data_IF_252579521920
#
_entry.id   IF_252579521920
#
_cell.length_a   1.000
_cell.length_b   1.000
_cell.length_c   1.000
_cell.angle_alpha   90.00
_cell.angle_beta   90.00
_cell.angle_gamma   90.00
#
_symmetry.space_group_name_H-M   'P 1'
#
loop_
_entity.id
_entity.type
_entity.pdbx_description
1 polymer ?
#
# COMPACT_ATOMS: atom_id res chain seq x y z
N UNK A 1 7.90 15.70 -13.90
CA UNK A 1 8.01 16.99 -12.76
C UNK A 1 7.48 17.24 -11.40
N UNK A 2 6.17 16.54 -11.76
CA UNK A 2 5.45 16.09 -10.71
C UNK A 2 6.00 15.38 -9.31
N UNK A 3 6.84 14.49 -10.00
CA UNK A 3 7.60 13.63 -8.44
C UNK A 3 8.61 14.17 -7.99
N UNK A 4 9.26 15.24 -8.30
CA UNK A 4 10.27 15.60 -7.71
C UNK A 4 9.67 16.68 -6.49
N UNK A 5 8.49 16.95 -6.87
CA UNK A 5 7.85 17.77 -5.75
C UNK A 5 7.00 16.97 -4.51
N UNK A 6 7.48 15.78 -4.55
CA UNK A 6 6.36 14.93 -3.13
C UNK A 6 5.56 14.19 -3.28
N UNK A 7 4.69 14.21 -5.03
CA UNK A 7 4.04 13.75 -4.81
C UNK A 7 3.71 12.63 -5.55
N UNK A 8 4.93 11.46 -5.64
CA UNK A 8 4.68 10.19 -5.60
C UNK A 8 3.71 9.62 -5.16
N UNK A 9 3.97 9.63 -4.03
CA UNK A 9 2.87 8.61 -2.95
C UNK A 9 1.59 8.78 -3.23
N UNK A 10 1.00 9.80 -3.40
CA UNK A 10 0.07 10.31 -3.45
C UNK A 10 -1.03 9.72 -5.12
N UNK A 11 -0.10 9.76 -6.02
CA UNK A 11 -0.27 9.67 -7.14
C UNK A 11 -0.05 8.13 -7.60
N UNK A 12 0.97 7.35 -6.46
CA UNK A 12 0.74 5.64 -7.03
C UNK A 12 -0.20 5.38 -6.03
N UNK A 13 -1.11 5.77 -4.55
CA UNK A 13 -2.38 5.33 -4.16
C UNK A 13 -3.44 5.61 -5.09
N UNK A 14 -3.45 6.62 -5.62
CA UNK A 14 -4.91 6.90 -6.87
C UNK A 14 -4.47 5.62 -7.72
N UNK A 15 -3.55 5.75 -8.51
CA UNK A 15 -3.23 5.16 -9.62
C UNK A 15 -3.45 3.67 -9.05
N UNK A 16 -2.94 2.86 -8.37
CA UNK A 16 -3.24 1.80 -8.00
C UNK A 16 -4.12 1.30 -7.26
N UNK A 17 -5.00 2.09 -6.58
CA UNK A 17 -6.13 2.24 -5.77
C UNK A 17 -7.46 1.97 -6.65
N UNK A 18 -7.81 3.59 -6.30
CA UNK A 18 -9.05 3.54 -6.86
C UNK A 18 -9.22 3.88 -8.88
N UNK A 19 -8.40 4.43 -9.11
CA UNK A 19 -8.90 4.21 -10.72
C UNK A 19 -8.13 3.00 -11.07
N UNK A 20 -7.23 2.17 -10.79
CA UNK A 20 -6.96 0.59 -11.33
C UNK A 20 -8.55 -0.09 -10.84
N UNK A 21 -9.18 -0.23 -9.46
CA UNK A 21 -9.95 -0.76 -8.90
C UNK A 21 -11.30 -0.30 -10.01
N UNK A 22 -11.63 0.74 -10.15
CA UNK A 22 -12.83 1.34 -11.24
C UNK A 22 -12.76 0.93 -12.35
N UNK A 23 -11.32 0.66 -13.15
CA UNK A 23 -11.41 0.32 -14.39
C UNK A 23 -11.50 -1.34 -14.59
N UNK A 24 -11.36 -1.92 -13.56
CA UNK A 24 -11.28 -3.82 -13.19
C UNK A 24 -12.95 -3.98 -13.08
N UNK A 25 -13.70 -2.97 -12.13
CA UNK A 25 -15.10 -2.86 -12.36
C UNK A 25 -15.89 -2.49 -13.23
N UNK A 26 -15.53 -1.76 -13.88
CA UNK A 26 -16.24 -1.31 -15.53
C UNK A 26 -16.13 -2.56 -16.51
N UNK A 27 -14.46 -3.00 -16.86
CA UNK A 27 -14.66 -4.01 -17.31
C UNK A 27 -15.17 -5.42 -17.13
N UNK A 28 -15.23 -5.72 -15.49
CA UNK A 28 -15.96 -7.06 -15.35
C UNK A 28 -17.59 -7.29 -15.18
N UNK A 29 -18.34 -5.57 -15.40
CA UNK A 29 -19.52 -5.19 -15.17
C UNK A 29 -20.10 -4.83 -16.60
N UNK A 30 -19.89 -5.14 -17.46
CA UNK A 30 -20.50 -4.77 -19.35
C UNK A 30 -22.03 -4.45 -19.21
N UNK A 31 -22.54 -4.90 -18.30
CA UNK A 31 -23.84 -4.42 -18.64
C UNK A 31 -24.28 -3.12 -17.60
N UNK A 32 -23.29 -2.66 -16.82
CA UNK A 32 -23.26 -1.34 -16.16
C UNK A 32 -23.41 -0.38 -17.09
N UNK A 33 -25.12 0.43 -16.88
CA UNK A 33 -24.64 1.60 -17.18
C UNK A 33 -23.61 2.74 -17.14
N UNK A 34 -22.96 3.02 -18.11
CA UNK A 34 -21.31 3.52 -17.87
C UNK A 34 -22.04 5.33 -17.05
N UNK A 35 -23.34 5.34 -16.80
CA UNK A 35 -23.64 6.66 -15.98
C UNK A 35 -23.10 7.49 -15.12
N UNK A 36 -22.68 6.11 -13.88
CA UNK A 36 -21.96 6.55 -13.45
C UNK A 36 -20.75 5.34 -12.91
N UNK A 37 -19.58 5.83 -12.80
CA UNK A 37 -18.46 5.05 -12.53
C UNK A 37 -18.72 4.83 -11.07
N UNK A 38 -18.13 3.60 -10.29
CA UNK A 38 -18.63 3.16 -9.07
C UNK A 38 -17.46 3.48 -8.02
N UNK A 39 -17.05 4.52 -8.11
CA UNK A 39 -15.95 5.71 -7.45
C UNK A 39 -16.15 4.59 -5.89
N UNK A 40 -16.90 4.65 -5.12
CA UNK A 40 -17.45 4.67 -3.48
C UNK A 40 -16.77 3.41 -3.54
N UNK A 41 -17.70 2.26 -4.23
CA UNK A 41 -16.84 0.50 -4.12
C UNK A 41 -15.59 0.70 -4.66
N UNK A 42 -14.79 1.55 -5.50
CA UNK A 42 -13.33 1.46 -5.91
C UNK A 42 -12.71 1.74 -4.85
N UNK A 43 -13.40 3.06 -4.10
CA UNK A 43 -11.92 3.12 -2.94
C UNK A 43 -12.29 2.87 -1.81
N UNK A 44 -13.28 2.15 -1.35
CA UNK A 44 -13.57 0.71 -0.43
C UNK A 44 -12.40 -0.47 -0.54
N UNK A 45 -12.30 -0.81 -1.98
CA UNK A 45 -11.60 -2.07 -2.51
C UNK A 45 -10.39 -1.66 -2.62
N UNK A 46 -10.59 -0.89 -3.02
CA UNK A 46 -8.52 -0.45 -3.87
C UNK A 46 -7.44 0.23 -2.79
N UNK A 47 -8.47 0.84 -1.63
CA UNK A 47 -7.73 1.77 -0.66
C UNK A 47 -6.46 1.44 0.26
N UNK A 48 -6.61 0.40 0.74
CA UNK A 48 -5.96 -0.89 1.36
C UNK A 48 -4.74 -1.55 0.65
N UNK A 49 -5.10 -2.20 -0.32
CA UNK A 49 -4.06 -2.83 -1.43
C UNK A 49 -3.31 -1.63 -2.13
N UNK A 50 -3.71 -0.23 -2.18
CA UNK A 50 -3.04 0.61 -2.65
C UNK A 50 -1.93 1.60 -1.85
N UNK A 51 -2.59 1.38 -0.64
CA UNK A 51 -1.64 1.99 0.60
C UNK A 51 0.02 0.97 0.47
N UNK A 52 -0.50 -0.49 0.85
CA UNK A 52 0.56 -1.60 0.26
C UNK A 52 1.48 -1.36 -0.60
N UNK A 53 0.78 -1.05 -1.46
CA UNK A 53 1.67 -0.65 -2.55
C UNK A 53 2.45 0.71 -2.72
N UNK A 54 2.05 1.80 -2.43
CA UNK A 54 2.52 2.89 -1.86
C UNK A 54 3.37 2.70 -1.00
N UNK A 55 3.12 2.09 0.41
CA UNK A 55 4.41 1.28 1.03
C UNK A 55 5.62 1.20 0.42
N UNK A 56 5.58 0.60 -0.43
CA UNK A 56 6.68 -0.14 -1.25
C UNK A 56 7.08 0.72 -2.34
N UNK A 57 6.99 1.84 -2.45
CA UNK A 57 7.78 3.28 -2.78
C UNK A 57 8.12 3.77 -2.15
N UNK A 58 7.33 4.34 -0.76
CA UNK A 58 7.82 4.84 0.32
C UNK A 58 8.98 4.39 0.81
N UNK A 59 9.48 2.85 0.53
CA UNK A 59 10.24 2.14 1.36
C UNK A 59 11.72 2.33 0.19
N UNK A 60 11.29 2.38 -1.04
CA UNK A 60 12.05 2.18 -2.14
C UNK A 60 13.65 3.97 -1.51
N UNK A 61 12.52 5.20 -1.12
CA UNK A 61 13.34 6.01 -1.18
C UNK A 61 14.79 6.08 0.22
N UNK A 62 14.50 4.59 1.22
CA UNK A 62 15.44 5.09 2.09
C UNK A 62 17.03 4.67 1.63
N UNK A 63 17.14 4.07 0.54
CA UNK A 63 18.80 3.88 0.05
C UNK A 63 18.79 4.59 -1.09
N UNK A 64 17.65 5.41 -1.62
CA UNK A 64 17.57 6.33 -3.03
C UNK A 64 18.32 8.11 -2.13
N UNK A 65 17.91 8.08 -0.69
CA UNK A 65 18.20 9.57 -0.25
C UNK A 65 18.76 10.34 -1.03
N UNK A 66 19.86 10.27 -0.33
CA UNK A 66 21.34 10.64 -1.44
C UNK A 66 21.17 11.21 -3.13
N UNK A 67 20.71 9.91 -3.70
CA UNK A 67 20.42 9.99 -5.45
C UNK A 67 18.95 11.10 -5.43
N UNK A 68 18.71 11.32 -4.38
CA UNK A 68 16.78 11.83 -4.81
C UNK A 68 17.17 13.39 -4.16
N UNK A 69 18.23 13.92 -3.24
CA UNK A 69 18.65 14.79 -2.54
C UNK A 69 19.58 15.69 -3.54
N UNK A 70 19.99 14.79 -4.07
CA UNK A 70 21.01 14.79 -5.69
C UNK A 70 20.79 15.75 -6.61
N UNK A 71 19.80 15.49 -7.22
CA UNK A 71 18.60 15.76 -8.05
C UNK A 71 17.65 16.71 -7.64
N UNK A 72 17.62 17.10 -6.86
CA UNK A 72 16.12 18.28 -6.06
C UNK A 72 14.97 17.56 -5.95
N UNK A 73 15.17 16.49 -6.09
CA UNK A 73 13.58 15.92 -5.55
C UNK A 73 13.33 15.63 -4.56
N UNK A 74 12.07 15.90 -4.20
CA UNK A 74 11.27 16.22 -2.93
C UNK A 74 10.35 14.83 -1.88
N UNK A 75 11.39 13.92 -2.44
CA UNK A 75 10.51 12.34 -1.87
C UNK A 75 10.75 12.92 -0.65
N UNK A 76 9.47 11.82 0.72
CA UNK A 76 9.38 12.20 1.61
C UNK A 76 10.53 11.77 2.46
N UNK A 77 11.60 10.85 1.90
CA UNK A 77 12.62 10.53 2.89
C UNK A 77 13.48 12.26 3.20
N UNK A 78 13.52 12.56 2.07
CA UNK A 78 14.65 13.97 1.81
C UNK A 78 14.03 15.11 2.49
N UNK A 79 12.69 15.12 2.99
CA UNK A 79 11.84 16.02 3.54
C UNK A 79 11.45 15.99 4.86
N UNK A 80 11.39 14.82 5.47
CA UNK A 80 10.98 14.27 6.78
C UNK A 80 12.72 14.34 7.14
N UNK A 81 13.69 13.51 6.70
CA UNK A 81 14.78 13.00 7.14
C UNK A 81 14.29 11.14 7.55
N UNK A 82 15.59 10.56 7.60
CA UNK A 82 15.39 9.32 8.04
C UNK A 82 14.68 8.39 8.67
N UNK A 83 15.34 9.44 10.00
CA UNK A 83 14.53 9.13 11.33
C UNK A 83 13.33 9.00 11.25
N UNK A 84 12.19 10.21 10.95
CA UNK A 84 11.20 10.33 11.52
C UNK A 84 10.36 9.97 9.92
N UNK A 85 10.98 9.45 8.99
CA UNK A 85 10.30 8.49 7.93
C UNK A 85 10.11 7.13 8.57
N UNK A 86 11.41 6.56 9.48
CA UNK A 86 11.31 5.39 10.33
C UNK A 86 10.19 5.03 11.17
N UNK A 87 9.83 6.23 11.86
CA UNK A 87 9.17 6.51 13.13
C UNK A 87 7.64 6.65 12.77
N UNK A 88 7.74 6.99 11.25
CA UNK A 88 6.13 7.00 10.76
C UNK A 88 5.74 5.45 10.07
N UNK A 89 6.84 4.89 9.66
CA UNK A 89 6.50 3.59 9.15
C UNK A 89 5.44 2.53 9.17
N UNK A 90 5.34 2.45 11.06
CA UNK A 90 4.27 1.65 11.77
C UNK A 90 2.54 2.34 11.10
N UNK A 91 2.55 3.53 11.44
CA UNK A 91 1.65 4.02 11.16
C UNK A 91 1.19 4.18 9.30
N UNK A 92 1.54 3.82 9.18
CA UNK A 92 1.40 3.31 7.21
C UNK A 92 1.11 2.00 7.15
N UNK A 93 1.95 1.34 7.59
CA UNK A 93 1.63 -0.36 8.44
C UNK A 93 0.00 -0.56 8.92
N UNK A 94 0.11 0.37 9.87
CA UNK A 94 -1.32 0.16 10.62
C UNK A 94 -2.64 0.87 9.81
N UNK A 95 -2.29 1.74 9.10
CA UNK A 95 -3.31 2.47 8.21
C UNK A 95 -3.69 1.13 7.08
N UNK A 96 -3.09 0.66 6.67
CA UNK A 96 -3.54 -0.83 5.49
C UNK A 96 -3.99 -1.52 5.78
N UNK A 97 -4.01 -2.06 7.43
CA UNK A 97 -4.73 -3.03 7.91
C UNK A 97 -6.22 -2.41 8.41
N UNK A 98 -6.24 -1.04 9.22
CA UNK A 98 -7.58 -0.35 8.83
C UNK A 98 -7.95 0.06 7.89
N UNK A 99 -7.81 0.08 6.83
CA UNK A 99 -8.84 0.91 5.33
C UNK A 99 -8.70 -0.63 5.22
N UNK A 100 -8.45 -1.96 5.67
CA UNK A 100 -9.01 -3.42 5.33
C UNK A 100 -9.74 -3.82 6.03
N UNK A 101 -9.83 -3.66 7.36
CA UNK A 101 -10.18 -4.54 8.72
C UNK A 101 -11.91 -3.42 8.53
N UNK A 102 -11.87 -2.00 8.48
CA UNK A 102 -13.03 -1.03 8.48
C UNK A 102 -14.37 -1.35 7.51
N UNK A 103 -14.14 -2.34 6.44
CA UNK A 103 -15.27 -2.53 5.94
C UNK A 103 -15.12 -4.27 5.82
N UNK A 104 -14.53 -4.94 6.67
CA UNK A 104 -15.50 -6.23 7.28
C UNK A 104 -16.53 -5.55 8.46
N UNK A 105 -15.46 -5.03 9.28
CA UNK A 105 -16.31 -4.87 10.45
C UNK A 105 -17.47 -3.94 10.36
N UNK A 106 -17.54 -3.15 9.09
CA UNK A 106 -19.14 -2.26 8.47
C UNK A 106 -19.73 -3.33 7.75
N UNK A 107 -19.46 -4.94 7.54
CA UNK A 107 -20.05 -6.05 6.98
C UNK A 107 -20.27 -5.64 5.26
N UNK A 108 -18.97 -5.06 4.45
CA UNK A 108 -19.21 -4.58 3.42
C UNK A 108 -18.35 -5.47 2.59
N UNK A 109 -17.35 -6.30 3.79
CA UNK A 109 -16.24 -7.21 3.18
C UNK A 109 -16.34 -8.40 3.85
N UNK A 110 -16.37 -9.75 3.19
CA UNK A 110 -16.46 -10.82 3.79
C UNK A 110 -15.68 -11.24 5.15
N UNK A 111 -15.74 -12.06 6.01
CA UNK A 111 -14.96 -12.54 7.32
C UNK A 111 -13.53 -12.89 6.71
N UNK A 112 -13.29 -13.57 5.50
CA UNK A 112 -12.51 -14.54 4.75
C UNK A 112 -11.51 -13.63 4.40
N UNK A 113 -11.97 -12.20 4.43
CA UNK A 113 -11.02 -11.17 3.96
C UNK A 113 -9.94 -10.84 5.18
N UNK A 114 -10.21 -10.94 6.44
CA UNK A 114 -9.15 -11.63 7.90
C UNK A 114 -8.14 -12.15 7.61
N UNK A 115 -7.67 -13.02 6.72
CA UNK A 115 -6.84 -13.68 6.12
C UNK A 115 -5.51 -12.62 5.79
N UNK A 116 -5.52 -11.10 5.41
CA UNK A 116 -4.96 -10.60 5.15
C UNK A 116 -4.06 -10.00 6.82
N UNK A 117 -4.45 -10.70 7.71
CA UNK A 117 -3.63 -10.23 9.18
C UNK A 117 -2.65 -11.27 9.00
N UNK A 118 -2.47 -12.18 7.93
CA UNK A 118 -1.03 -13.23 8.15
C UNK A 118 -0.06 -12.45 7.23
N UNK A 119 -0.44 -11.64 6.70
CA UNK A 119 0.88 -10.62 5.98
C UNK A 119 1.81 -9.60 7.56
N UNK A 120 0.66 -9.87 8.93
CA UNK A 120 1.15 -9.00 9.81
C UNK A 120 2.73 -9.11 10.21
N UNK A 121 3.46 -10.38 10.63
CA UNK A 121 5.13 -10.52 10.91
C UNK A 121 6.16 -10.42 9.70
N UNK A 122 5.13 -10.33 8.43
CA UNK A 122 6.20 -9.41 7.35
C UNK A 122 5.87 -8.23 7.05
N UNK A 123 4.98 -7.10 7.69
CA UNK A 123 5.00 -5.77 8.01
C UNK A 123 6.36 -5.34 9.12
N UNK A 124 5.73 -6.09 10.48
CA UNK A 124 6.64 -6.38 11.45
C UNK A 124 7.96 -6.36 11.40
N UNK A 125 8.24 -7.10 10.42
CA UNK A 125 9.80 -7.21 10.28
C UNK A 125 10.51 -6.56 9.29
N UNK A 126 9.35 -5.85 8.57
CA UNK A 126 9.62 -4.40 7.74
C UNK A 126 9.73 -3.21 8.37
N UNK A 127 8.89 -2.94 10.19
CA UNK A 127 8.84 -1.95 10.62
C UNK A 127 10.41 -2.13 11.74
N UNK A 128 11.03 -3.13 12.18
CA UNK A 128 12.31 -3.86 12.33
C UNK A 128 13.24 -3.25 11.49
N UNK A 129 13.47 -3.86 10.43
CA UNK A 129 14.59 -3.64 9.83
C UNK A 129 14.68 -1.95 9.40
N UNK A 130 13.57 -1.20 8.89
CA UNK A 130 14.28 0.08 8.72
C UNK A 130 14.06 0.95 10.02
N UNK A 131 13.42 0.61 11.09
CA UNK A 131 13.90 1.25 12.18
C UNK A 131 15.20 1.27 12.88
N UNK A 132 15.80 0.44 12.99
CA UNK A 132 17.35 -0.28 13.20
C UNK A 132 18.11 0.28 12.40
N UNK A 133 17.84 0.32 11.06
CA UNK A 133 18.99 0.57 10.02
C UNK A 133 18.66 1.78 9.20
N UNK A 134 17.62 2.51 9.75
CA UNK A 134 17.34 3.67 8.58
C UNK A 134 18.57 4.86 8.52
N UNK A 135 19.28 4.49 9.27
CA UNK A 135 20.58 5.64 8.71
C UNK A 135 21.85 5.08 7.62
N UNK A 136 20.94 3.39 7.51
CA UNK A 136 22.13 2.81 7.14
C UNK A 136 21.70 2.27 5.56
N UNK A 137 22.40 3.06 4.47
CA UNK A 137 21.87 2.99 2.74
C UNK A 137 22.11 1.52 2.80
N UNK A 138 23.44 1.22 2.81
CA UNK A 138 23.83 -0.13 2.88
C UNK A 138 23.04 -1.47 3.33
N UNK A 139 22.49 -1.19 4.57
CA UNK A 139 21.52 -2.30 5.37
C UNK A 139 20.48 -2.56 5.11
N UNK A 140 20.16 -1.03 4.30
CA UNK A 140 18.32 -1.11 3.98
C UNK A 140 18.68 -1.14 2.37
N UNK A 141 19.12 -1.28 1.58
CA UNK A 141 18.97 -1.62 0.35
C UNK A 141 17.85 -2.58 -0.52
N UNK A 142 17.80 -3.52 0.50
CA UNK A 142 16.73 -4.10 -0.06
C UNK A 142 14.89 -4.05 0.66
N UNK A 143 15.20 -3.17 1.40
CA UNK A 143 13.93 -2.75 2.33
C UNK A 143 12.90 -2.67 1.17
N UNK A 144 13.18 -2.24 0.23
CA UNK A 144 11.74 -2.50 -0.90
C UNK A 144 11.06 -4.11 -1.11
N UNK A 145 12.34 -5.02 -0.99
CA UNK A 145 11.94 -6.57 -1.42
C UNK A 145 11.27 -6.76 -0.30
N UNK A 146 11.69 -6.32 0.61
CA UNK A 146 11.13 -6.62 2.59
C UNK A 146 9.32 -6.30 2.34
N UNK A 147 9.15 -5.14 1.68
CA UNK A 147 8.34 -4.21 2.05
C UNK A 147 7.23 -4.90 0.12
N UNK A 148 7.36 -4.96 -0.48
CA UNK A 148 6.99 -5.99 -1.91
C UNK A 148 6.92 -7.29 -1.17
N UNK A 149 7.34 -7.76 -0.66
CA UNK A 149 6.99 -9.44 0.22
C UNK A 149 5.57 -9.16 1.15
N UNK A 150 5.47 -8.54 2.16
CA UNK A 150 4.57 -7.87 2.46
C UNK A 150 3.52 -7.05 1.86
N UNK A 151 3.58 -6.55 1.07
CA UNK A 151 2.12 -6.03 0.00
C UNK A 151 1.39 -7.54 -0.77
N UNK A 152 2.75 -8.52 -1.26
CA UNK A 152 2.34 -9.55 -2.10
C UNK A 152 1.87 -10.60 -1.18
N UNK A 153 2.30 -11.02 0.52
CA UNK A 153 1.45 -12.05 1.15
C UNK A 153 0.00 -10.94 1.29
N UNK A 154 -0.12 -9.84 1.82
CA UNK A 154 -0.95 -9.17 2.28
C UNK A 154 -2.26 -9.09 0.63
N UNK A 155 -2.08 -8.50 -0.33
CA UNK A 155 -2.88 -8.98 -1.89
C UNK A 155 -3.38 -10.47 -1.79
N UNK A 156 -2.08 -11.87 -2.12
CA UNK A 156 -2.71 -12.96 -1.73
C UNK A 156 -3.95 -12.84 -1.06
N UNK A 157 -3.51 -12.63 0.29
CA UNK A 157 -4.18 -12.96 1.12
C UNK A 157 -5.85 -12.41 1.23
N UNK A 158 -6.33 -11.49 1.11
CA UNK A 158 -7.02 -10.93 0.29
C UNK A 158 -7.68 -11.43 -0.55
N UNK A 159 -7.38 -11.59 -1.76
CA UNK A 159 -7.76 -12.26 -2.96
C UNK A 159 -8.44 -13.81 -2.55
N UNK A 160 -7.70 -14.43 -1.92
CA UNK A 160 -7.93 -15.53 -1.72
C UNK A 160 -9.35 -15.25 -0.38
N UNK A 161 -9.19 -14.39 0.18
CA UNK A 161 -10.49 -14.15 1.22
C UNK A 161 -11.68 -13.87 0.80
N UNK A 162 -11.43 -13.08 -0.41
CA UNK A 162 -12.51 -13.21 -1.29
C UNK A 162 -12.95 -13.88 -2.13
N UNK A 163 -11.92 -14.61 -2.89
CA UNK A 163 -12.47 -16.18 -3.38
C UNK A 163 -13.02 -16.87 -2.74
N UNK A 164 -12.60 -17.14 -1.41
CA UNK A 164 -13.30 -18.09 -0.31
C UNK A 164 -14.58 -17.63 -0.15
N UNK A 165 -14.98 -16.73 0.15
CA UNK A 165 -16.30 -15.99 0.03
C UNK A 165 -17.54 -16.96 -1.08
N UNK A 166 -17.05 -16.78 -2.08
CA UNK A 166 -18.01 -17.39 -2.97
C UNK A 166 -18.30 -18.91 -2.84
N UNK A 167 -17.73 -19.87 -2.03
CA UNK A 167 -17.76 -20.93 -1.43
C UNK A 167 -18.78 -21.18 -0.17
N UNK A 168 -18.48 -19.70 0.48
CA UNK A 168 -19.36 -20.26 1.58
C UNK A 168 -20.72 -19.17 1.87
N UNK A 169 -21.50 -18.79 0.58
CA UNK A 169 -22.97 -18.08 0.13
C UNK A 169 -23.72 -18.83 -0.61
#
# INVERSE_FOLDING_TARGET
>A
MYKRQGLGEPLCWIAFGPLATAAALIVISPKSNFDAIPWGTALIVGAGPAMATTLVLFCSHFHQINQDAAVGKKSPLVVLGTNRAANFLPWLVGLIFLLELLPVLNGVWPITTLMCLISLPSGLDLIKLIKRHHNKPELIKNSKFSALRFQTINGLCLSIGFATSYFFL
#
